data_IF_689438253766
#
_entry.id   IF_689438253766
#
_cell.length_a   1.000
_cell.length_b   1.000
_cell.length_c   1.000
_cell.angle_alpha   90.00
_cell.angle_beta   90.00
_cell.angle_gamma   90.00
#
_symmetry.space_group_name_H-M   'P 1'
#
loop_
_entity.id
_entity.type
_entity.pdbx_description
1 polymer ?
#
# COMPACT_ATOMS: atom_id res chain seq x y z
N UNK A 1 -10.28 12.97 8.81
CA UNK A 1 -9.11 13.70 7.61
C UNK A 1 -10.61 14.36 6.59
N UNK A 2 -10.43 15.84 6.42
CA UNK A 2 -11.30 16.07 5.05
C UNK A 2 -11.11 15.00 3.57
N UNK A 3 -12.15 14.20 3.62
CA UNK A 3 -11.57 12.75 2.39
C UNK A 3 -11.97 13.19 1.13
N UNK A 4 -12.27 14.57 1.19
CA UNK A 4 -11.96 15.58 -0.50
C UNK A 4 -10.74 16.39 -0.41
N UNK A 5 -10.59 16.80 0.32
CA UNK A 5 -8.61 17.46 0.21
C UNK A 5 -8.02 16.31 0.15
N UNK A 6 -7.76 15.24 1.39
CA UNK A 6 -7.23 13.51 0.81
C UNK A 6 -7.33 13.07 -0.41
N UNK A 7 -8.48 13.39 -1.06
CA UNK A 7 -8.16 12.78 -2.71
C UNK A 7 -7.42 13.35 -3.51
N UNK A 8 -7.45 14.86 -3.37
CA UNK A 8 -6.81 15.79 -4.67
C UNK A 8 -5.24 15.92 -3.57
N UNK A 9 -5.04 15.61 -2.69
CA UNK A 9 -3.84 15.44 -1.95
C UNK A 9 -2.93 14.27 -2.61
N UNK A 10 -4.09 13.38 -2.26
CA UNK A 10 -3.45 11.92 -3.16
C UNK A 10 -3.04 11.45 -4.50
N UNK A 11 -4.00 12.30 -5.06
CA UNK A 11 -4.01 12.67 -7.17
C UNK A 11 -2.75 12.88 -7.07
N UNK A 12 -2.92 14.19 -6.58
CA UNK A 12 -1.29 15.25 -6.90
C UNK A 12 0.13 14.55 -6.80
N UNK A 13 0.03 13.94 -5.44
CA UNK A 13 1.44 13.39 -5.35
C UNK A 13 1.23 11.98 -6.33
N UNK A 14 0.92 11.52 -6.31
CA UNK A 14 0.67 9.82 -7.05
C UNK A 14 1.16 10.62 -8.52
N UNK A 15 0.30 11.51 -9.17
CA UNK A 15 0.84 12.57 -10.23
C UNK A 15 2.58 12.42 -10.20
N UNK A 16 2.80 13.46 -9.20
CA UNK A 16 4.00 14.27 -9.05
C UNK A 16 5.04 12.64 -9.02
N UNK A 17 4.80 11.91 -8.55
CA UNK A 17 5.78 10.72 -7.79
C UNK A 17 5.95 9.58 -9.50
N UNK A 18 4.78 9.57 -9.98
CA UNK A 18 4.99 8.81 -11.04
C UNK A 18 5.78 9.50 -12.34
N UNK A 19 5.16 10.51 -12.68
CA UNK A 19 5.91 11.29 -13.75
C UNK A 19 7.55 11.37 -13.05
N UNK A 20 7.75 11.97 -12.10
CA UNK A 20 9.37 11.99 -11.82
C UNK A 20 9.80 10.59 -11.60
N UNK A 21 9.32 9.44 -11.53
CA UNK A 21 9.87 7.64 -12.25
C UNK A 21 10.04 7.68 -13.21
N UNK A 22 8.61 8.23 -14.17
CA UNK A 22 8.85 7.88 -15.94
C UNK A 22 10.03 8.92 -16.14
N UNK A 23 10.17 9.74 -15.98
CA UNK A 23 10.84 10.81 -16.74
C UNK A 23 12.51 10.52 -16.13
N UNK A 24 12.61 10.81 -14.64
CA UNK A 24 13.90 10.36 -14.34
C UNK A 24 14.50 8.78 -14.20
N UNK A 25 13.70 7.68 -13.69
CA UNK A 25 14.39 6.64 -13.04
C UNK A 25 14.15 5.76 -15.22
N UNK A 26 12.81 6.18 -15.64
CA UNK A 26 12.56 5.56 -16.89
C UNK A 26 12.05 4.16 -16.85
N UNK A 27 11.50 4.05 -15.70
CA UNK A 27 10.67 2.43 -14.99
C UNK A 27 9.29 2.55 -15.26
N UNK A 28 8.22 1.41 -15.59
CA UNK A 28 7.38 1.12 -15.81
C UNK A 28 6.40 0.79 -14.54
N UNK A 29 6.91 2.06 -13.42
CA UNK A 29 6.33 1.80 -12.15
C UNK A 29 5.86 2.89 -11.71
N UNK A 30 4.11 3.30 -11.38
CA UNK A 30 3.37 4.22 -10.71
C UNK A 30 4.42 4.32 -9.20
N UNK A 31 4.41 5.61 -9.06
CA UNK A 31 4.05 5.80 -7.37
C UNK A 31 2.38 6.06 -7.23
N UNK A 32 2.25 5.86 -5.86
CA UNK A 32 1.36 6.46 -5.27
C UNK A 32 1.55 6.03 -3.72
N UNK A 33 0.80 6.75 -3.07
CA UNK A 33 0.19 6.64 -1.21
C UNK A 33 0.64 5.30 -1.07
N UNK A 34 1.38 4.59 0.15
CA UNK A 34 1.24 2.81 0.14
C UNK A 34 -0.01 2.43 0.78
N UNK A 35 -0.89 1.17 0.46
CA UNK A 35 -1.93 0.83 1.49
C UNK A 35 -1.54 0.28 2.41
N UNK A 36 -0.64 -0.02 2.94
CA UNK A 36 -0.10 -0.77 4.16
C UNK A 36 0.07 0.73 5.01
N UNK A 37 1.07 1.50 4.49
CA UNK A 37 1.09 2.47 5.55
C UNK A 37 -0.29 3.51 5.73
N UNK A 38 -1.17 3.09 4.87
CA UNK A 38 -2.36 4.17 4.76
C UNK A 38 -3.17 3.00 6.21
N UNK A 39 -2.95 2.24 5.71
CA UNK A 39 -4.15 1.28 6.96
C UNK A 39 -3.12 1.37 8.19
N UNK A 40 -1.93 1.29 8.42
CA UNK A 40 -1.29 1.41 9.67
C UNK A 40 -1.34 2.45 10.54
N UNK A 41 -1.56 3.44 9.63
CA UNK A 41 -1.97 4.66 9.74
C UNK A 41 -3.50 5.02 10.68
N UNK A 42 -4.31 4.71 9.92
CA UNK A 42 -5.98 5.42 10.21
C UNK A 42 -6.31 3.83 11.05
N UNK A 43 -5.37 2.74 11.05
CA UNK A 43 -5.91 1.42 12.44
C UNK A 43 -5.80 1.75 13.33
N UNK A 44 -4.37 2.12 13.51
CA UNK A 44 -3.37 1.93 14.12
C UNK A 44 -3.05 2.75 15.57
N UNK A 45 -2.27 4.11 14.65
CA UNK A 45 -1.36 5.53 14.92
C UNK A 45 -2.73 5.86 15.60
N UNK A 46 -4.10 6.36 14.35
CA UNK A 46 -4.84 6.99 15.04
C UNK A 46 -6.08 6.30 15.50
N UNK A 47 -6.25 4.90 15.18
CA UNK A 47 -7.57 4.72 15.94
C UNK A 47 -7.24 3.92 17.29
N UNK A 48 -5.96 2.97 17.22
CA UNK A 48 -5.54 2.21 18.46
C UNK A 48 -4.73 3.10 19.33
N UNK A 49 -3.90 4.03 18.94
CA UNK A 49 -3.32 4.86 19.97
C UNK A 49 -4.01 5.88 20.07
N UNK A 50 -5.16 6.41 19.50
CA UNK A 50 -5.77 7.54 20.03
C UNK A 50 -4.89 8.96 19.58
N UNK A 51 -4.15 8.75 18.83
CA UNK A 51 -3.41 9.92 17.85
C UNK A 51 -4.24 10.71 17.11
N UNK A 52 -3.86 11.99 17.74
CA UNK A 52 -4.66 13.29 16.13
C UNK A 52 -3.37 13.06 14.90
N UNK A 53 -4.51 12.90 14.10
CA UNK A 53 -4.33 12.56 12.73
C UNK A 53 -2.95 13.58 12.20
N UNK A 54 -2.88 14.39 12.90
CA UNK A 54 -1.69 15.65 12.55
C UNK A 54 -0.73 15.45 13.13
N UNK A 55 -0.29 14.81 13.54
CA UNK A 55 1.07 13.87 14.68
C UNK A 55 1.52 12.61 13.92
N UNK A 56 0.07 12.20 13.80
CA UNK A 56 0.12 10.44 13.21
C UNK A 56 0.91 11.09 11.66
N UNK A 57 0.42 11.83 10.56
CA UNK A 57 0.88 12.69 9.45
C UNK A 57 2.97 12.67 9.99
N UNK A 58 2.97 13.80 10.86
CA UNK A 58 4.15 13.86 11.79
C UNK A 58 5.19 13.29 11.43
N UNK A 59 4.56 11.69 12.19
CA UNK A 59 5.42 10.62 12.52
C UNK A 59 5.68 9.87 10.90
N UNK A 60 5.11 9.82 9.74
CA UNK A 60 4.82 9.77 8.59
C UNK A 60 6.54 10.34 8.03
N UNK A 61 6.12 11.44 8.31
CA UNK A 61 7.33 12.33 7.21
C UNK A 61 8.37 12.16 8.18
N UNK A 62 8.55 11.93 9.11
CA UNK A 62 10.00 11.51 9.90
C UNK A 62 10.81 10.44 9.05
N UNK A 63 9.67 9.68 9.34
CA UNK A 63 10.20 7.91 8.70
C UNK A 63 10.65 8.40 7.03
N UNK A 64 9.97 9.00 6.40
CA UNK A 64 10.06 9.43 5.10
C UNK A 64 11.69 9.90 5.05
N UNK A 65 11.59 10.76 6.22
CA UNK A 65 13.06 11.73 6.07
C UNK A 65 14.25 10.21 6.26
N UNK A 66 13.87 9.66 7.28
CA UNK A 66 14.74 8.33 7.37
C UNK A 66 15.10 7.74 6.65
N UNK A 67 13.91 7.19 5.83
CA UNK A 67 14.65 6.51 3.97
C UNK A 67 14.73 7.30 3.27
N UNK A 68 15.00 8.89 3.29
CA UNK A 68 15.58 9.77 2.42
C UNK A 68 17.23 9.79 2.67
N UNK A 69 16.84 9.65 3.97
CA UNK A 69 18.40 9.88 4.62
C UNK A 69 19.66 8.05 3.90
N UNK A 70 18.61 7.39 4.33
CA UNK A 70 18.94 6.22 4.08
C UNK A 70 19.21 6.23 2.34
N UNK A 71 18.95 6.22 1.83
CA UNK A 71 19.12 6.37 0.14
C UNK A 71 20.19 7.08 -0.07
N UNK A 72 20.65 8.56 0.46
CA UNK A 72 21.48 9.71 0.08
C UNK A 72 23.00 8.82 0.73
N UNK A 73 22.51 8.33 2.22
CA UNK A 73 23.70 7.49 2.59
C UNK A 73 24.24 6.02 2.03
N UNK A 74 23.21 5.37 0.53
CA UNK A 74 23.48 4.62 -0.40
C UNK A 74 23.40 3.04 0.86
N UNK A 75 22.78 3.36 2.28
CA UNK A 75 22.43 2.55 3.32
C UNK A 75 21.36 1.29 2.57
N UNK A 76 20.06 1.92 1.90
CA UNK A 76 19.46 1.33 1.44
C UNK A 76 19.02 0.55 0.52
N UNK A 77 20.54 0.15 -0.63
CA UNK A 77 21.25 -0.66 -1.32
C UNK A 77 21.52 -2.00 -1.04
N UNK A 78 22.70 -1.50 0.47
CA UNK A 78 22.90 -2.13 1.39
C UNK A 78 22.52 -3.26 2.00
N UNK A 79 20.87 -2.80 2.70
CA UNK A 79 20.17 -3.09 3.25
C UNK A 79 19.37 -3.88 2.41
N UNK A 80 18.87 -3.99 1.08
CA UNK A 80 18.03 -4.51 0.00
C UNK A 80 18.93 -5.75 -0.37
N UNK A 81 20.17 -5.62 -0.89
CA UNK A 81 21.33 -6.77 -1.23
C UNK A 81 21.15 -7.88 0.14
N UNK A 82 21.38 -7.33 1.35
CA UNK A 82 21.88 -8.27 2.48
C UNK A 82 20.54 -9.02 2.72
N UNK A 83 19.33 -8.72 2.99
CA UNK A 83 18.17 -8.99 3.35
C UNK A 83 17.50 -10.74 2.69
N UNK A 84 17.61 -11.53 3.49
CA UNK A 84 17.37 -13.06 2.86
C UNK A 84 16.63 -12.86 2.16
N UNK A 85 16.30 -13.73 1.38
CA UNK A 85 14.75 -13.68 0.29
C UNK A 85 13.86 -13.65 1.44
N UNK A 86 13.99 -15.17 2.13
CA UNK A 86 12.40 -15.09 2.93
C UNK A 86 11.79 -14.29 3.78
N UNK A 87 12.85 -13.58 4.37
CA UNK A 87 12.13 -12.30 4.94
C UNK A 87 11.88 -11.25 4.28
N UNK A 88 12.69 -10.98 3.06
CA UNK A 88 12.29 -10.00 1.86
C UNK A 88 10.40 -10.40 1.61
N UNK A 89 10.24 -11.71 1.41
CA UNK A 89 8.80 -12.34 0.76
C UNK A 89 8.12 -12.40 1.72
N UNK A 90 8.87 -12.88 3.37
CA UNK A 90 7.09 -12.91 4.40
C UNK A 90 7.02 -11.50 4.44
N UNK A 91 7.82 -10.45 4.37
CA UNK A 91 7.29 -9.13 4.83
C UNK A 91 6.10 -8.18 3.94
N UNK A 92 6.92 -8.71 2.55
CA UNK A 92 5.74 -8.70 1.49
C UNK A 92 4.61 -9.05 1.76
N UNK A 93 4.41 -10.13 1.98
CA UNK A 93 3.09 -11.21 2.01
C UNK A 93 2.31 -11.19 3.57
N UNK A 94 2.98 -10.26 4.54
CA UNK A 94 2.60 -10.03 5.50
C UNK A 94 1.70 -8.94 5.12
N UNK A 95 2.33 -8.00 4.90
CA UNK A 95 1.61 -6.25 4.18
C UNK A 95 0.49 -6.77 3.88
N UNK A 96 0.70 -8.18 2.79
CA UNK A 96 -0.95 -8.23 1.83
C UNK A 96 -1.67 -8.92 2.62
N UNK A 97 -1.38 -9.76 3.78
CA UNK A 97 -1.98 -10.67 4.49
C UNK A 97 -3.05 -9.38 5.53
N UNK A 98 -2.27 -7.99 6.08
CA UNK A 98 -2.70 -7.28 6.64
C UNK A 98 -3.14 -6.53 6.44
N UNK A 99 -3.27 -5.98 4.64
CA UNK A 99 -4.54 -5.36 3.77
C UNK A 99 -5.37 -6.29 3.72
N UNK A 100 -5.70 -7.34 3.34
CA UNK A 100 -6.25 -8.23 3.23
C UNK A 100 -7.33 -8.39 4.21
N UNK A 101 -6.89 -8.68 5.22
CA UNK A 101 -7.45 -8.60 6.53
C UNK A 101 -8.26 -7.07 6.72
N UNK A 102 -7.95 -6.21 6.41
CA UNK A 102 -8.54 -4.92 6.90
C UNK A 102 -9.62 -4.73 5.59
N UNK A 103 -9.27 -5.01 4.61
CA UNK A 103 -10.74 -5.21 3.54
C UNK A 103 -11.62 -6.10 3.76
N UNK A 104 -11.36 -7.14 4.18
CA UNK A 104 -12.53 -8.20 5.04
C UNK A 104 -13.20 -7.24 6.03
N UNK A 105 -12.35 -6.72 7.39
CA UNK A 105 -13.26 -5.91 8.16
C UNK A 105 -14.19 -4.14 7.45
N UNK A 106 -13.31 -3.97 6.73
CA UNK A 106 -13.82 -2.78 6.02
C UNK A 106 -15.39 -3.58 4.99
N UNK A 107 -15.69 -4.91 4.30
CA UNK A 107 -16.79 -5.08 4.39
C UNK A 107 -17.57 -5.48 5.14
N UNK A 108 -16.88 -5.52 6.52
CA UNK A 108 -18.00 -6.17 8.00
C UNK A 108 -17.92 -7.59 7.55
N UNK A 109 -17.07 -8.57 6.60
CA UNK A 109 -16.98 -9.88 6.91
C UNK A 109 -15.98 -10.31 7.98
N UNK A 110 -15.40 -9.60 8.37
CA UNK A 110 -14.69 -10.26 10.13
C UNK A 110 -15.10 -9.05 10.83
N UNK A 111 -15.17 -9.57 12.45
CA UNK A 111 -15.24 -8.94 13.01
C UNK A 111 -15.00 -8.68 14.37
N UNK A 112 -14.59 -8.06 14.92
CA UNK A 112 -13.49 -8.34 16.57
C UNK A 112 -14.55 -9.12 17.20
N UNK A 113 -14.03 -10.06 17.97
CA UNK A 113 -14.53 -10.86 18.95
C UNK A 113 -13.91 -11.02 20.39
N UNK A 114 -14.34 -10.88 21.41
CA UNK A 114 -13.81 -10.90 22.58
C UNK A 114 -12.88 -12.22 23.21
N UNK A 115 -13.67 -13.23 22.69
CA UNK A 115 -13.06 -14.90 22.39
C UNK A 115 -12.39 -15.45 22.13
N UNK A 116 -12.95 -15.06 20.73
CA UNK A 116 -11.97 -15.42 19.66
C UNK A 116 -11.19 -15.30 18.63
N UNK A 117 -10.87 -13.65 18.91
CA UNK A 117 -10.61 -12.24 18.55
C UNK A 117 -11.02 -11.83 16.90
N UNK A 118 -11.41 -12.52 16.52
CA UNK A 118 -11.60 -12.43 15.39
C UNK A 118 -13.46 -13.31 14.64
N UNK A 119 -14.19 -13.11 14.68
CA UNK A 119 -15.78 -13.77 14.27
C UNK A 119 -15.88 -13.44 12.75
N UNK A 120 -16.93 -13.97 12.52
CA UNK A 120 -17.52 -13.38 10.84
C UNK A 120 -18.70 -12.66 11.27
N UNK A 121 -19.00 -11.62 10.80
CA UNK A 121 -19.97 -10.42 10.97
C UNK A 121 -21.45 -10.85 10.04
N UNK A 122 -22.26 -10.19 10.26
CA UNK A 122 -23.72 -10.45 9.46
C UNK A 122 -23.47 -10.57 8.21
N UNK A 123 -23.82 -11.91 7.51
CA UNK A 123 -23.62 -12.20 6.57
C UNK A 123 -24.53 -11.74 5.30
N UNK A 124 -25.97 -11.48 5.91
CA UNK A 124 -26.80 -10.99 5.01
C UNK A 124 -27.22 -9.26 5.34
N UNK A 125 -25.42 -8.60 5.64
CA UNK A 125 -25.86 -7.20 5.57
C UNK A 125 -25.68 -7.03 3.78
N UNK A 126 -25.99 -5.58 3.66
CA UNK A 126 -26.01 -5.08 2.08
C UNK A 126 -24.33 -5.00 2.15
N UNK A 127 -23.81 -4.53 2.99
CA UNK A 127 -22.16 -4.26 2.89
C UNK A 127 -21.31 -5.64 2.57
N UNK A 128 -21.79 -6.33 3.80
CA UNK A 128 -20.97 -7.95 3.33
C UNK A 128 -21.10 -8.36 1.90
N UNK A 129 -22.68 -8.64 1.78
CA UNK A 129 -22.67 -9.30 0.22
C UNK A 129 -22.44 -7.96 -0.64
N UNK A 130 -21.94 -7.12 -0.75
CA UNK A 130 -21.89 -6.21 -2.14
C UNK A 130 -20.38 -6.33 -1.99
N UNK A 131 -19.47 -6.13 -0.59
CA UNK A 131 -18.15 -6.24 -0.86
C UNK A 131 -17.56 -7.65 -1.02
N UNK A 132 -18.40 -9.00 -1.08
CA UNK A 132 -17.85 -10.12 -1.05
C UNK A 132 -18.59 -10.16 -2.77
N UNK A 133 -18.79 -9.53 -3.22
CA UNK A 133 -19.68 -9.90 -5.07
C UNK A 133 -18.49 -8.73 -5.46
N UNK A 134 -17.80 -7.94 -5.09
CA UNK A 134 -16.86 -7.15 -5.67
C UNK A 134 -15.79 -8.15 -5.86
N UNK A 135 -15.21 -8.55 -4.44
CA UNK A 135 -13.90 -9.82 -4.33
C UNK A 135 -14.28 -10.11 -5.83
N UNK A 136 -15.44 -11.38 -5.64
CA UNK A 136 -15.41 -12.13 -6.75
C UNK A 136 -15.53 -11.69 -8.34
N UNK A 137 -15.68 -10.76 -8.59
CA UNK A 137 -16.30 -10.07 -9.63
C UNK A 137 -14.61 -9.49 -10.07
N UNK A 138 -13.83 -9.06 -9.71
CA UNK A 138 -12.18 -8.92 -9.36
C UNK A 138 -11.61 -10.16 -9.53
N UNK A 139 -12.11 -11.27 -9.01
CA UNK A 139 -10.87 -12.23 -9.12
C UNK A 139 -11.46 -13.19 -10.51
N UNK A 140 -12.97 -13.12 -10.81
CA UNK A 140 -13.19 -13.98 -11.91
C UNK A 140 -12.77 -12.96 -13.27
N UNK A 141 -12.76 -12.03 -13.94
CA UNK A 141 -12.43 -11.03 -14.11
C UNK A 141 -10.85 -11.19 -14.28
N UNK A 142 -9.99 -10.94 -13.41
CA UNK A 142 -8.79 -11.15 -13.25
C UNK A 142 -8.02 -12.29 -13.77
N UNK A 143 -8.70 -13.38 -13.22
CA UNK A 143 -8.85 -14.88 -14.02
C UNK A 143 -8.79 -15.26 -15.14
N UNK A 144 -9.83 -14.16 -15.57
CA UNK A 144 -10.09 -14.19 -17.44
C UNK A 144 -8.64 -13.32 -18.09
N UNK A 145 -7.61 -13.01 -17.29
CA UNK A 145 -6.64 -11.86 -17.87
C UNK A 145 -7.47 -10.21 -18.58
N UNK A 146 -9.11 -9.75 -17.72
CA UNK A 146 -9.05 -8.38 -17.76
C UNK A 146 -8.52 -7.40 -17.07
N UNK A 147 -7.84 -6.70 -17.73
CA UNK A 147 -7.17 -6.09 -16.61
C UNK A 147 -7.96 -4.32 -16.22
N UNK A 148 -9.16 -4.63 -16.63
CA UNK A 148 -10.35 -3.58 -15.77
C UNK A 148 -10.98 -4.36 -14.54
N UNK A 149 -10.54 -5.04 -14.12
CA UNK A 149 -11.38 -6.33 -13.34
C UNK A 149 -11.56 -5.36 -11.94
N UNK A 150 -10.96 -4.97 -11.45
CA UNK A 150 -10.76 -4.06 -10.08
C UNK A 150 -11.94 -2.51 -10.63
N UNK A 151 -11.74 -2.10 -11.80
CA UNK A 151 -12.41 -0.88 -12.04
C UNK A 151 -14.18 -1.41 -12.43
N UNK A 152 -14.01 -2.49 -12.94
CA UNK A 152 -15.47 -2.63 -13.04
C UNK A 152 -16.33 -2.99 -11.94
N UNK A 153 -15.47 -3.80 -10.91
CA UNK A 153 -15.98 -4.43 -9.83
C UNK A 153 -16.42 -3.42 -9.05
N UNK A 154 -15.66 -1.93 -9.03
CA UNK A 154 -16.19 -0.56 -8.46
C UNK A 154 -17.38 -0.28 -8.85
N UNK A 155 -17.57 0.08 -10.04
CA UNK A 155 -18.17 0.29 -10.80
C UNK A 155 -19.55 -0.46 -10.62
N UNK A 156 -19.32 -1.62 -10.88
CA UNK A 156 -20.72 -2.51 -10.79
C UNK A 156 -21.24 -2.42 -8.99
N UNK A 157 -20.28 -2.34 -8.30
CA UNK A 157 -20.55 -2.40 -6.45
C UNK A 157 -20.95 -1.25 -6.05
N UNK A 158 -21.15 -0.25 -6.91
CA UNK A 158 -21.27 1.37 -6.53
C UNK A 158 -22.38 1.70 -6.92
N UNK A 159 -22.89 0.90 -8.57
CA UNK A 159 -24.43 1.11 -8.81
C UNK A 159 -25.35 -0.05 -8.31
N UNK A 160 -24.93 -1.10 -7.80
CA UNK A 160 -25.97 -1.82 -7.11
C UNK A 160 -26.21 -1.22 -5.58
N UNK A 161 -25.04 -0.55 -4.84
CA UNK A 161 -24.80 0.25 -3.59
C UNK A 161 -26.38 1.58 -3.71
N UNK A 162 -26.01 2.53 -5.10
CA UNK A 162 -27.13 3.62 -5.59
C UNK A 162 -28.38 2.79 -5.86
N UNK A 163 -28.00 1.54 -6.56
CA UNK A 163 -29.88 1.06 -6.64
C UNK A 163 -30.51 0.84 -5.17
N UNK A 164 -29.90 0.40 -4.18
CA UNK A 164 -30.20 -0.30 -2.79
C UNK A 164 -29.98 1.16 -1.87
N UNK A 165 -29.95 2.48 -2.36
CA UNK A 165 -29.83 3.38 -1.75
C UNK A 165 -28.81 4.26 -0.87
N UNK A 166 -28.00 3.24 -0.72
CA UNK A 166 -26.84 3.11 0.19
C UNK A 166 -26.06 4.55 -0.39
N UNK A 167 -25.88 4.11 -2.11
CA UNK A 167 -25.16 5.83 -2.45
C UNK A 167 -25.78 6.84 -3.27
N UNK A 168 -25.34 8.40 -2.82
CA UNK A 168 -25.93 9.34 -3.23
C UNK A 168 -25.28 9.68 -4.60
N UNK A 169 -25.95 9.89 -5.52
CA UNK A 169 -25.10 10.72 -6.92
C UNK A 169 -25.11 12.21 -6.62
N UNK A 170 -23.66 12.23 -6.20
CA UNK A 170 -22.81 13.97 -6.52
C UNK A 170 -22.60 14.76 -7.17
N UNK A 171 -22.87 13.90 -8.85
CA UNK A 171 -22.22 14.51 -9.57
C UNK A 171 -21.05 14.18 -10.68
N UNK A 172 -20.65 14.75 -11.67
CA UNK A 172 -19.67 13.87 -12.27
C UNK A 172 -18.06 14.50 -12.73
N UNK A 173 -18.19 15.91 -12.64
CA UNK A 173 -17.57 16.85 -12.57
C UNK A 173 -17.60 17.91 -11.63
N UNK A 174 -16.52 18.22 -10.97
CA UNK A 174 -16.38 19.63 -9.70
C UNK A 174 -15.06 20.21 -10.28
N UNK A 175 -14.59 21.25 -10.31
CA UNK A 175 -13.54 22.14 -9.27
C UNK A 175 -13.15 21.26 -8.75
N UNK A 176 -11.73 21.17 -8.54
CA UNK A 176 -10.85 20.47 -7.35
C UNK A 176 -11.66 21.16 -6.07
N UNK A 177 -11.49 20.31 -5.24
CA UNK A 177 -11.77 20.55 -3.55
C UNK A 177 -10.67 21.23 -3.25
N UNK A 178 -10.73 22.03 -2.47
CA UNK A 178 -9.47 22.79 -1.67
C UNK A 178 -8.95 21.67 -0.57
N UNK A 179 -7.48 21.79 -1.20
CA UNK A 179 -6.63 21.61 -0.13
C UNK A 179 -6.28 21.85 1.00
N UNK A 180 -6.57 23.02 1.68
CA UNK A 180 -5.63 24.01 2.65
C UNK A 180 -6.68 23.29 3.98
N UNK A 181 -7.28 22.21 3.76
CA UNK A 181 -7.46 21.98 5.14
C UNK A 181 -6.79 20.65 5.98
N UNK A 182 -6.14 19.89 4.59
CA UNK A 182 -4.85 19.27 5.26
C UNK A 182 -3.48 19.53 4.99
N UNK A 183 -3.33 20.46 3.85
CA UNK A 183 -1.80 20.69 3.41
C UNK A 183 -1.11 22.15 4.42
N UNK A 184 -0.21 21.61 5.12
CA UNK A 184 0.35 22.67 6.24
C UNK A 184 0.01 22.39 7.65
N UNK A 185 -1.13 21.60 7.76
CA UNK A 185 -1.31 20.91 9.08
C UNK A 185 -1.20 19.58 9.64
N UNK A 186 0.35 19.43 8.64
CA UNK A 186 0.92 18.57 9.43
C UNK A 186 1.57 19.10 10.66
N UNK A 187 1.96 18.08 12.03
CA UNK A 187 2.20 18.53 12.98
C UNK A 187 3.83 17.72 13.17
N UNK A 188 4.61 18.67 12.53
CA UNK A 188 6.38 18.00 12.81
C UNK A 188 6.85 18.15 14.36
N UNK A 189 6.18 18.90 14.59
CA UNK A 189 7.13 19.52 15.98
C UNK A 189 6.61 18.16 16.88
N UNK A 190 5.30 17.89 17.41
CA UNK A 190 4.43 17.06 18.16
C UNK A 190 4.81 15.52 18.25
N UNK A 191 5.40 15.44 16.48
CA UNK A 191 5.54 14.10 16.45
C UNK A 191 7.31 13.83 16.27
N UNK A 192 7.89 14.45 16.96
CA UNK A 192 9.38 14.67 17.00
C UNK A 192 9.56 14.41 18.31
N UNK A 193 8.94 13.03 19.00
CA UNK A 193 8.91 13.07 20.11
C UNK A 193 9.92 10.87 20.90
N UNK A 194 10.25 11.37 21.36
CA UNK A 194 11.11 10.07 22.11
C UNK A 194 9.80 9.10 22.01
N UNK A 195 8.72 9.52 22.50
CA UNK A 195 8.00 7.97 22.62
C UNK A 195 6.82 7.80 21.33
N UNK A 196 7.31 8.50 20.23
CA UNK A 196 6.60 8.35 18.48
C UNK A 196 7.79 7.59 18.21
N UNK A 197 9.32 7.51 18.69
CA UNK A 197 10.63 7.12 17.94
C UNK A 197 10.29 5.63 17.41
N UNK A 198 9.39 4.93 18.20
CA UNK A 198 8.60 3.76 17.23
C UNK A 198 8.07 3.48 16.36
N UNK A 199 7.38 4.63 16.56
CA UNK A 199 5.86 4.63 15.00
C UNK A 199 6.54 5.32 14.08
N UNK A 200 7.91 6.24 14.23
CA UNK A 200 8.46 6.80 13.06
C UNK A 200 9.08 5.56 12.66
N UNK A 201 9.82 4.90 13.26
CA UNK A 201 11.08 4.09 12.62
C UNK A 201 10.06 2.65 12.26
N UNK A 202 8.44 1.83 12.84
CA UNK A 202 8.03 1.62 11.99
C UNK A 202 7.86 1.75 10.53
N UNK A 203 7.02 2.92 10.27
CA UNK A 203 6.69 3.76 9.17
C UNK A 203 7.71 3.64 8.04
N UNK A 204 9.23 4.07 8.62
CA UNK A 204 10.74 4.01 8.30
C UNK A 204 10.60 2.24 7.31
N UNK A 205 10.30 1.54 8.14
CA UNK A 205 11.14 -0.11 7.77
C UNK A 205 9.40 -0.36 6.80
N UNK A 206 8.07 -0.28 7.12
CA UNK A 206 7.14 -0.88 6.17
C UNK A 206 7.58 -0.15 4.92
N UNK A 207 7.56 1.35 5.19
CA UNK A 207 7.99 2.26 3.52
C UNK A 207 9.52 1.55 2.77
N UNK A 208 10.86 1.10 3.58
CA UNK A 208 11.73 0.58 2.93
C UNK A 208 11.35 -0.77 2.69
N UNK A 209 10.38 -1.90 2.99
CA UNK A 209 10.48 -3.23 2.50
C UNK A 209 8.86 -2.77 1.22
N UNK A 210 7.55 -2.30 1.56
CA UNK A 210 7.01 -1.87 0.80
C UNK A 210 7.74 -1.41 -0.99
N UNK A 211 8.38 -0.54 -0.83
CA UNK A 211 8.91 0.30 -2.19
C UNK A 211 9.98 -0.66 -2.96
N UNK A 212 10.82 -1.03 -1.67
CA UNK A 212 11.92 -2.11 -2.24
C UNK A 212 11.54 -3.42 -3.22
N UNK A 213 10.38 -3.99 -2.21
CA UNK A 213 9.85 -5.21 -2.49
C UNK A 213 9.38 -5.36 -4.14
N UNK A 214 8.38 -3.83 -4.21
CA UNK A 214 7.33 -4.01 -4.94
C UNK A 214 8.03 -3.25 -6.54
N UNK A 215 9.01 -2.32 -6.75
CA UNK A 215 10.07 -1.85 -7.69
C UNK A 215 11.01 -3.26 -7.70
N UNK A 216 11.23 -4.34 -6.56
CA UNK A 216 11.90 -5.37 -7.49
C UNK A 216 10.69 -6.36 -8.07
N UNK A 217 9.64 -6.36 -7.63
CA UNK A 217 8.74 -7.65 -8.01
C UNK A 217 8.29 -6.70 -9.67
N UNK A 218 7.82 -5.61 -9.57
CA UNK A 218 7.29 -5.12 -11.08
C UNK A 218 8.43 -5.06 -11.76
N UNK A 219 10.06 -4.90 -11.59
CA UNK A 219 10.98 -5.11 -12.51
C UNK A 219 11.34 -6.38 -13.45
N UNK A 220 11.34 -6.93 -12.19
CA UNK A 220 11.65 -8.98 -12.25
C UNK A 220 10.52 -8.85 -13.18
N UNK A 221 9.02 -8.71 -13.14
CA UNK A 221 7.74 -9.08 -14.09
C UNK A 221 7.91 -8.54 -15.25
N UNK A 222 8.50 -7.75 -15.45
CA UNK A 222 8.78 -6.76 -16.50
C UNK A 222 10.14 -7.40 -17.29
N UNK A 223 10.88 -8.27 -16.84
CA UNK A 223 12.09 -8.53 -17.32
C UNK A 223 13.26 -7.61 -17.46
N UNK A 224 13.34 -6.74 -16.29
CA UNK A 224 14.24 -5.79 -16.14
C UNK A 224 15.15 -5.88 -14.79
N UNK A 225 14.60 -6.50 -13.98
CA UNK A 225 15.60 -7.14 -12.42
C UNK A 225 16.76 -8.24 -13.19
N UNK A 226 17.64 -8.24 -13.15
CA UNK A 226 18.38 -9.12 -12.35
C UNK A 226 18.55 -10.15 -11.26
N UNK A 227 18.91 -11.56 -11.29
CA UNK A 227 18.55 -12.73 -10.24
C UNK A 227 19.05 -11.70 -9.22
N UNK A 228 19.58 -10.89 -8.87
CA UNK A 228 20.05 -10.43 -7.68
C UNK A 228 19.35 -9.33 -7.39
N UNK A 229 18.47 -8.99 -7.93
CA UNK A 229 17.21 -7.84 -7.53
C UNK A 229 17.69 -6.78 -8.58
N UNK A 230 18.63 -6.60 -9.11
CA UNK A 230 19.00 -5.23 -9.53
C UNK A 230 18.51 -4.71 -11.21
N UNK A 231 17.90 -3.62 -11.04
CA UNK A 231 17.42 -3.29 -12.26
C UNK A 231 18.11 -2.10 -12.72
N UNK A 232 17.76 -1.76 -13.77
CA UNK A 232 18.49 -0.55 -14.73
C UNK A 232 17.68 1.01 -13.71
N UNK A 233 18.92 1.91 -13.55
CA UNK A 233 18.97 3.54 -12.84
C UNK A 233 17.91 3.08 -11.54
N UNK A 234 18.42 2.18 -10.79
CA UNK A 234 17.83 1.63 -9.53
C UNK A 234 18.27 2.88 -8.45
N UNK A 235 19.56 3.68 -8.68
CA UNK A 235 19.32 4.87 -7.87
C UNK A 235 18.40 6.08 -7.64
N UNK A 236 17.99 6.03 -9.05
CA UNK A 236 17.54 6.99 -9.85
C UNK A 236 15.68 7.38 -8.73
N UNK A 237 15.18 5.60 -9.13
CA UNK A 237 13.77 5.19 -8.63
C UNK A 237 14.26 5.29 -7.27
N UNK A 238 15.05 4.74 -6.46
CA UNK A 238 15.20 4.86 -4.94
C UNK A 238 15.12 6.55 -4.71
N UNK A 239 15.41 7.61 -5.08
CA UNK A 239 15.65 8.81 -4.94
C UNK A 239 14.52 9.60 -5.25
N UNK A 240 14.04 9.12 -6.10
CA UNK A 240 12.39 9.76 -6.65
C UNK A 240 11.44 9.09 -6.04
N UNK A 241 11.38 7.82 -5.16
CA UNK A 241 10.80 7.27 -4.48
C UNK A 241 10.69 7.62 -3.22
N UNK A 242 12.35 8.19 -2.53
CA UNK A 242 11.79 9.16 -1.26
C UNK A 242 11.65 10.21 -1.49
N UNK A 243 11.88 11.23 -1.95
CA UNK A 243 11.41 12.25 -2.50
C UNK A 243 10.24 12.34 -2.70
N UNK A 244 9.66 11.15 -3.27
CA UNK A 244 7.94 11.59 -3.55
C UNK A 244 7.19 11.06 -2.07
N UNK A 245 7.78 10.18 -1.23
CA UNK A 245 7.26 9.88 -0.19
C UNK A 245 8.05 10.96 1.00
N UNK A 246 8.51 11.97 0.81
CA UNK A 246 9.06 12.83 2.44
C UNK A 246 7.37 14.10 1.58
N UNK A 247 7.76 14.41 0.35
CA UNK A 247 6.95 15.14 -0.56
C UNK A 247 5.35 15.17 0.21
N UNK A 248 5.30 13.71 0.08
CA UNK A 248 3.61 13.25 0.12
C UNK A 248 3.28 13.73 1.52
N UNK A 249 3.99 12.84 2.46
CA UNK A 249 3.84 13.32 4.10
C UNK A 249 3.49 14.47 4.53
N UNK A 250 4.53 15.28 3.62
CA UNK A 250 4.50 17.20 3.77
C UNK A 250 3.03 17.42 3.43
N UNK A 251 2.92 16.76 2.80
CA UNK A 251 1.19 17.58 1.62
C UNK A 251 0.16 16.99 2.75
N UNK A 252 0.51 15.95 3.46
CA UNK A 252 -0.64 15.56 4.40
C UNK A 252 -1.50 14.06 3.62
N UNK A 253 -0.61 13.36 2.65
CA UNK A 253 -0.93 12.03 2.29
C UNK A 253 -0.03 11.40 2.85
N UNK A 254 -0.09 9.85 2.94
CA UNK A 254 0.91 9.06 3.55
C UNK A 254 2.33 8.82 2.96
N UNK A 255 3.45 8.14 2.97
CA UNK A 255 4.11 8.25 2.70
C UNK A 255 3.76 7.12 0.86
N UNK A 256 4.80 8.13 -0.25
CA UNK A 256 4.55 7.12 -1.81
C UNK A 256 5.21 6.38 -1.40
N UNK A 257 4.67 5.09 -2.34
CA UNK A 257 5.86 4.12 -2.68
C UNK A 257 5.49 3.62 -4.28
N UNK A 258 6.12 2.94 -4.57
CA UNK A 258 6.22 1.95 -5.97
C UNK A 258 4.82 1.16 -5.59
N UNK A 259 3.42 1.30 -6.73
CA UNK A 259 2.83 0.15 -6.53
C UNK A 259 3.00 -0.88 -7.31
N UNK A 260 2.52 -1.89 -6.82
CA UNK A 260 2.13 -3.48 -7.11
C UNK A 260 1.48 -3.64 -8.45
N UNK A 261 0.09 -2.91 -8.53
CA UNK A 261 -0.95 -2.77 -9.61
C UNK A 261 0.28 -2.30 -10.85
N UNK A 262 1.07 -1.91 -11.24
CA UNK A 262 2.05 -1.59 -12.11
C UNK A 262 2.42 -2.83 -12.21
N UNK A 263 2.32 -4.33 -12.16
CA UNK A 263 2.41 -5.05 -12.51
C UNK A 263 1.46 -5.59 -13.63
N UNK A 264 0.32 -5.22 -13.62
CA UNK A 264 -0.38 -5.36 -14.72
C UNK A 264 -0.94 -4.19 -15.89
N UNK A 265 -0.18 -3.43 -15.65
CA UNK A 265 0.78 -2.74 -16.74
C UNK A 265 1.59 -2.95 -17.48
N UNK A 266 2.60 -3.48 -16.70
CA UNK A 266 3.76 -4.51 -17.64
C UNK A 266 3.51 -5.75 -17.91
N UNK A 267 2.16 -6.55 -17.72
CA UNK A 267 1.92 -7.87 -18.07
C UNK A 267 1.44 -7.47 -19.73
N UNK A 268 0.85 -6.34 -19.61
CA UNK A 268 0.24 -6.21 -21.35
C UNK A 268 1.26 -5.24 -22.16
N UNK A 269 2.90 -4.98 -21.46
CA UNK A 269 3.78 -4.74 -22.51
C UNK A 269 4.22 -3.51 -21.78
N UNK A 270 3.67 -2.82 -21.25
CA UNK A 270 4.36 -1.62 -20.47
C UNK A 270 6.25 -2.09 -20.06
N UNK A 271 7.00 -1.54 -20.43
CA UNK A 271 8.20 -1.50 -20.68
C UNK A 271 9.61 -0.21 -20.47
N UNK A 272 8.84 0.84 -20.23
CA UNK A 272 9.33 2.08 -20.50
C UNK A 272 8.97 2.81 -19.41
N UNK A 273 9.34 4.43 -19.10
CA UNK A 273 9.03 5.70 -17.96
C UNK A 273 7.65 6.19 -18.65
N UNK A 274 7.13 6.09 -19.76
CA UNK A 274 6.18 6.52 -20.57
C UNK A 274 5.08 5.95 -19.84
N UNK A 275 4.98 4.62 -19.61
CA UNK A 275 3.61 4.14 -18.44
C UNK A 275 3.48 4.72 -17.24
N UNK A 276 4.65 4.93 -16.83
CA UNK A 276 4.41 6.05 -14.75
C UNK A 276 3.83 7.55 -15.96
N UNK A 277 4.87 7.91 -16.27
CA UNK A 277 3.95 9.43 -16.81
C UNK A 277 2.56 9.53 -17.08
N UNK A 278 2.27 8.51 -18.38
CA UNK A 278 0.83 8.24 -18.43
C UNK A 278 -0.17 8.06 -17.09
N UNK A 279 0.05 7.07 -16.11
CA UNK A 279 -0.54 6.97 -15.28
C UNK A 279 -0.50 8.60 -14.24
N UNK A 280 0.66 8.90 -13.80
CA UNK A 280 0.51 10.42 -13.35
C UNK A 280 -0.58 11.23 -13.96
N UNK A 281 -0.22 11.13 -15.75
CA UNK A 281 -1.20 12.21 -16.10
C UNK A 281 -2.88 11.89 -15.99
N UNK A 282 -3.10 10.83 -15.98
CA UNK A 282 -4.44 9.88 -15.83
C UNK A 282 -4.96 10.82 -14.12
N UNK A 283 -3.36 10.44 -13.21
CA UNK A 283 -4.08 11.13 -11.65
C UNK A 283 -4.67 12.43 -11.87
N UNK A 284 -4.06 13.44 -12.54
CA UNK A 284 -4.33 14.69 -12.56
C UNK A 284 -5.80 14.96 -13.15
N UNK A 285 -5.89 14.11 -14.05
CA UNK A 285 -7.16 14.66 -15.07
C UNK A 285 -8.53 13.93 -14.17
N UNK A 286 -7.91 12.69 -13.05
CA UNK A 286 -8.84 12.08 -11.97
C UNK A 286 -9.39 13.10 -11.05
N UNK A 287 -8.40 14.18 -10.86
CA UNK A 287 -9.05 15.02 -9.91
C UNK A 287 -10.39 16.14 -10.40
N UNK A 288 -10.60 16.30 -11.48
CA UNK A 288 -11.90 16.94 -11.98
C UNK A 288 -13.04 15.72 -11.55
N UNK A 289 -12.77 14.28 -11.74
CA UNK A 289 -14.13 13.19 -11.04
C UNK A 289 -13.93 13.12 -9.71
N UNK A 290 -13.76 14.14 -8.88
CA UNK A 290 -13.86 14.02 -7.54
C UNK A 290 -15.26 13.66 -6.74
N UNK A 291 -16.08 14.03 -7.73
CA UNK A 291 -17.60 13.77 -7.45
C UNK A 291 -18.05 12.44 -7.78
N UNK A 292 -17.49 11.77 -8.23
CA UNK A 292 -17.42 10.42 -8.79
C UNK A 292 -16.58 9.35 -7.28
N UNK A 293 -15.55 9.81 -7.60
CA UNK A 293 -14.87 9.33 -6.56
C UNK A 293 -15.44 9.14 -4.73
N UNK A 294 -15.84 10.26 -4.87
CA UNK A 294 -17.00 10.84 -3.66
C UNK A 294 -18.66 9.60 -2.94
N UNK A 295 -18.54 9.13 -4.37
CA UNK A 295 -20.06 7.86 -4.49
C UNK A 295 -19.44 6.85 -3.61
N UNK A 296 -17.99 6.56 -3.83
CA UNK A 296 -17.27 5.04 -4.27
C UNK A 296 -17.87 4.46 -2.18
N UNK A 297 -18.25 3.39 -1.84
CA UNK A 297 -18.85 3.14 -0.80
C UNK A 297 -17.76 2.28 -0.27
N UNK A 298 -16.84 2.57 1.35
CA UNK A 298 -15.54 1.38 1.52
C UNK A 298 -15.93 0.20 1.34
N UNK A 299 -17.05 -0.35 1.54
CA UNK A 299 -17.52 -1.95 1.07
C UNK A 299 -17.14 -2.37 -0.72
N UNK A 300 -17.37 -1.17 -1.92
CA UNK A 300 -16.94 -1.24 -2.40
C UNK A 300 -15.70 -1.71 -3.04
N UNK A 301 -14.93 -0.71 -1.92
CA UNK A 301 -13.09 -0.41 -2.53
C UNK A 301 -12.82 -1.93 -1.50
N UNK A 302 -13.35 -2.61 -0.85
CA UNK A 302 -13.05 -3.78 -0.12
C UNK A 302 -12.95 -5.05 -0.76
N UNK A 303 -13.32 -5.61 -1.46
CA UNK A 303 -13.01 -6.05 -2.85
C UNK A 303 -11.69 -5.97 -3.27
N UNK A 304 -11.00 -5.05 -3.49
CA UNK A 304 -9.81 -4.41 -4.38
C UNK A 304 -8.85 -4.87 -3.22
N UNK A 305 -8.70 -4.24 -2.01
CA UNK A 305 -7.78 -5.09 -0.73
C UNK A 305 -7.98 -6.25 -0.55
N UNK A 306 -8.67 -6.88 -0.51
CA UNK A 306 -8.85 -8.29 -0.30
C UNK A 306 -7.84 -9.01 -1.97
N UNK A 307 -8.27 -8.63 -2.92
CA UNK A 307 -7.37 -8.72 -4.19
C UNK A 307 -6.25 -8.66 -4.30
N UNK A 308 -5.57 -7.20 -3.41
CA UNK A 308 -4.32 -6.62 -3.62
C UNK A 308 -3.81 -7.70 -2.92
N UNK A 309 -4.56 -7.99 -1.50
CA UNK A 309 -3.76 -9.04 -0.15
C UNK A 309 -3.29 -10.70 -1.11
N UNK A 310 -4.32 -11.34 -1.98
CA UNK A 310 -4.33 -12.39 -2.95
C UNK A 310 -2.58 -11.65 -3.77
N UNK A 311 -2.68 -11.04 -4.15
CA UNK A 311 -1.21 -10.61 -5.04
C UNK A 311 -0.21 -10.31 -4.75
N UNK A 312 -0.03 -10.44 -3.26
CA UNK A 312 1.15 -10.04 -2.28
C UNK A 312 1.24 -11.20 -2.10
N UNK A 313 0.81 -11.65 -1.31
CA UNK A 313 0.64 -12.94 -0.66
C UNK A 313 1.16 -13.77 -1.46
N UNK A 314 1.17 -14.08 -2.99
CA UNK A 314 1.53 -14.89 -3.99
C UNK A 314 3.01 -14.93 -3.84
N UNK A 315 3.56 -14.07 -3.33
CA UNK A 315 5.23 -13.99 -3.12
C UNK A 315 5.70 -15.16 -2.23
N UNK A 316 5.07 -15.64 -1.63
CA UNK A 316 5.22 -16.95 -0.38
C UNK A 316 5.81 -17.99 -1.44
N UNK A 317 5.09 -18.15 -2.66
CA UNK A 317 5.83 -19.31 -3.50
C UNK A 317 6.97 -19.23 -4.14
N UNK A 318 7.86 -18.31 -3.46
CA UNK A 318 8.88 -18.12 -4.25
C UNK A 318 9.90 -18.58 -2.60
N UNK A 319 9.23 -18.83 -1.56
CA UNK A 319 10.21 -19.63 -0.26
C UNK A 319 10.77 -21.10 -0.92
N UNK A 320 11.71 -21.57 -0.05
CA UNK A 320 11.96 -22.92 -0.10
C UNK A 320 11.21 -23.22 1.00
N UNK A 321 10.22 -23.94 0.62
CA UNK A 321 9.17 -24.36 1.86
C UNK A 321 9.52 -25.80 2.84
N UNK A 322 10.78 -26.19 1.44
CA UNK A 322 11.59 -27.63 2.26
C UNK A 322 12.62 -27.23 3.36
N UNK A 323 13.04 -26.01 2.92
CA UNK A 323 14.44 -25.67 3.97
C UNK A 323 13.47 -25.19 5.37
N UNK A 324 13.35 -25.40 6.17
CA UNK A 324 12.95 -24.83 7.32
C UNK A 324 13.65 -23.46 8.02
N UNK A 325 14.99 -23.50 7.80
CA UNK A 325 15.29 -22.50 7.89
C UNK A 325 15.46 -20.88 7.42
N UNK A 326 14.55 -21.50 5.92
CA UNK A 326 14.17 -20.41 5.32
C UNK A 326 12.10 -19.92 4.92
N UNK A 327 11.58 -21.26 5.85
CA UNK A 327 10.00 -21.06 5.26
C UNK A 327 9.91 -20.79 6.82
N UNK A 328 10.46 -20.84 8.19
CA UNK A 328 9.70 -20.54 9.29
C UNK A 328 10.23 -19.19 9.62
N UNK A 329 11.11 -18.38 9.40
CA UNK A 329 10.84 -17.21 9.14
C UNK A 329 10.09 -16.51 8.09
N UNK A 330 9.88 -17.04 6.90
CA UNK A 330 8.84 -15.94 6.30
C UNK A 330 7.48 -16.33 6.88
N UNK A 331 6.99 -17.52 7.30
CA UNK A 331 6.17 -17.95 7.84
C UNK A 331 5.74 -16.99 8.94
N UNK A 332 6.18 -16.53 9.99
CA UNK A 332 5.87 -15.99 11.25
C UNK A 332 5.91 -14.33 10.76
N UNK A 333 6.97 -14.18 9.48
CA UNK A 333 6.82 -12.74 9.33
C UNK A 333 5.47 -12.53 8.66
N UNK A 334 4.92 -13.48 7.97
CA UNK A 334 3.82 -13.26 7.05
C UNK A 334 2.77 -13.34 8.10
N UNK A 335 2.23 -14.03 9.14
CA UNK A 335 1.23 -14.43 9.85
C UNK A 335 1.28 -13.24 10.90
N UNK A 336 2.31 -12.99 11.53
CA UNK A 336 2.27 -12.15 12.46
C UNK A 336 1.82 -10.93 12.90
N UNK A 337 2.03 -10.19 11.31
CA UNK A 337 1.74 -8.71 10.82
C UNK A 337 -0.09 -8.56 11.20
N UNK A 338 -0.90 -9.45 10.70
CA UNK A 338 -2.14 -9.57 10.91
C UNK A 338 -2.53 -10.10 12.15
N UNK A 339 -1.83 -11.30 12.26
CA UNK A 339 -2.38 -11.39 13.98
C UNK A 339 -2.28 -10.65 15.10
N UNK A 340 -0.94 -10.02 15.35
CA UNK A 340 -0.76 -8.65 16.59
C UNK A 340 -1.22 -7.30 15.83
N UNK A 341 -1.44 -7.01 14.52
CA UNK A 341 -1.89 -6.18 13.95
C UNK A 341 -0.92 -4.59 14.08
N UNK A 342 0.14 -5.54 13.76
CA UNK A 342 1.67 -4.80 14.57
C UNK A 342 2.51 -5.57 12.68
N UNK A 343 2.77 -4.44 11.71
CA UNK A 343 3.88 -4.76 10.91
C UNK A 343 5.06 -4.72 11.32
N UNK A 344 5.66 -3.94 12.43
CA UNK A 344 6.70 -3.81 13.00
C UNK A 344 7.35 -5.29 14.09
N UNK A 345 6.05 -5.26 14.63
CA UNK A 345 6.18 -6.97 15.62
C UNK A 345 6.54 -8.04 14.52
N UNK A 346 5.76 -8.35 13.71
CA UNK A 346 5.71 -9.38 12.23
C UNK A 346 7.18 -9.14 11.80
N UNK A 347 8.12 -8.14 11.16
CA UNK A 347 9.34 -7.96 10.90
C UNK A 347 10.26 -7.99 12.18
N UNK A 348 10.14 -7.87 13.29
CA UNK A 348 10.92 -8.27 14.32
C UNK A 348 10.96 -9.40 14.58
N UNK A 349 9.80 -10.04 14.87
CA UNK A 349 9.88 -11.71 14.83
C UNK A 349 9.93 -12.50 13.88
N UNK A 350 10.24 -11.90 12.89
CA UNK A 350 10.52 -13.03 11.40
C UNK A 350 11.92 -12.13 11.22
N UNK A 351 12.73 -11.34 11.87
CA UNK A 351 14.06 -11.14 11.88
C UNK A 351 14.65 -12.33 13.09
N UNK A 352 14.42 -12.16 14.27
CA UNK A 352 14.95 -13.09 15.37
C UNK A 352 14.76 -14.62 14.56
N UNK A 353 13.59 -15.03 14.53
CA UNK A 353 13.23 -16.16 13.64
C UNK A 353 14.43 -16.59 12.73
N UNK A 354 14.76 -15.63 12.04
CA UNK A 354 15.91 -16.19 10.87
C UNK A 354 17.32 -16.27 11.72
N UNK A 355 17.44 -15.59 12.52
CA UNK A 355 18.79 -15.71 13.10
C UNK A 355 18.86 -16.87 14.09
N UNK A 356 17.67 -17.45 14.81
CA UNK A 356 17.38 -18.35 15.40
C UNK A 356 17.64 -19.49 14.82
N UNK A 357 16.97 -19.81 13.58
CA UNK A 357 16.84 -21.12 12.72
C UNK A 357 18.24 -20.86 11.74
N UNK A 358 19.39 -20.01 11.43
CA UNK A 358 20.49 -19.89 11.36
C UNK A 358 21.69 -20.68 12.07
N UNK A 359 21.17 -20.25 13.29
CA UNK A 359 22.62 -20.43 14.59
C UNK A 359 22.08 -21.72 14.68
N UNK A 360 20.54 -22.46 14.78
CA UNK A 360 20.44 -24.23 15.13
C UNK A 360 20.65 -24.66 13.89
#
# INVERSE_FOLDING_TARGET
MDTSAVFVTTCLIAAFGSIMMGLFANLPVALAPAMGLNAFFAFVVVQAMGLPWQVGMGAIFWGAIGLLLLTIFRVRYWMIANIPVSLRVGITSGIGLFIGMMGLKNAGVIVANPETLVSIGNLTSHSVLLGILGFFIIAILASRNIHAAVLVSIVVTTLLGWMLGDVHYNGIVSAPPSVMTVVGHVDLAGSFNLGLAGVIFSFMLVNLFDSSGTLIGVTDKAGLADEKGKFPRMKQALYVDSISSVTGSFIGTSSVTAYIESSSGVSVGGRTGLTAVVVGLLFLLVIFLSPLAGMVPGYAAAGALIYVGVLMTSSLARVNWQDLTESVPAFITAVMMPFSFSITEGIALGFISYCVMKIG
#
